data_IF_817827105333
#
_entry.id   IF_817827105333
#
_cell.length_a   1.000
_cell.length_b   1.000
_cell.length_c   1.000
_cell.angle_alpha   90.00
_cell.angle_beta   90.00
_cell.angle_gamma   90.00
#
_symmetry.space_group_name_H-M   'P 1'
#
loop_
_entity.id
_entity.type
_entity.pdbx_description
1 polymer ?
#
# COMPACT_ATOMS: atom_id res chain seq x y z
N UNK A 1 -12.32 -14.47 0.73
CA UNK A 1 -11.52 -14.57 -0.13
C UNK A 1 -10.77 -13.49 -0.38
N UNK A 2 -9.58 -14.08 -0.39
CA UNK A 2 -8.53 -13.54 0.37
C UNK A 2 -7.77 -11.85 -0.38
N UNK A 3 -7.48 -10.70 0.36
CA UNK A 3 -6.70 -9.58 -0.19
C UNK A 3 -5.52 -10.18 -0.48
N UNK A 4 -5.29 -9.62 -1.63
CA UNK A 4 -3.73 -10.23 -2.51
C UNK A 4 -2.94 -9.12 -2.26
N UNK A 5 -2.66 -8.60 -1.30
CA UNK A 5 -1.55 -7.73 -0.93
C UNK A 5 -0.58 -8.09 0.73
N UNK A 6 0.70 -7.97 0.14
CA UNK A 6 1.31 -8.79 0.87
C UNK A 6 2.25 -7.41 1.95
N UNK A 7 3.23 -7.95 2.57
CA UNK A 7 4.57 -6.70 3.29
C UNK A 7 5.67 -6.29 1.92
N UNK A 8 5.85 -4.98 1.82
CA UNK A 8 6.57 -4.63 0.87
C UNK A 8 6.50 -4.45 -0.62
N UNK A 9 4.91 -4.93 -0.73
CA UNK A 9 3.93 -4.79 -2.06
C UNK A 9 3.77 -3.37 -2.35
N UNK A 10 4.43 -2.96 -3.57
CA UNK A 10 3.45 -1.25 -3.46
C UNK A 10 2.29 -1.53 -4.30
N UNK A 11 1.46 -0.55 -4.14
CA UNK A 11 0.06 -0.10 -4.30
C UNK A 11 -0.40 0.89 -4.94
N UNK A 12 -1.22 0.85 -5.71
CA UNK A 12 -1.78 2.43 -6.07
C UNK A 12 -3.39 2.54 -5.45
N UNK A 13 -3.48 3.76 -4.89
CA UNK A 13 -4.69 4.52 -3.83
C UNK A 13 -5.78 5.15 -5.07
N UNK A 14 -6.58 5.59 -4.48
CA UNK A 14 -7.77 6.14 -5.72
C UNK A 14 -7.31 7.16 -5.20
N UNK A 15 -6.60 7.67 -4.26
CA UNK A 15 -6.95 9.24 -3.98
C UNK A 15 -5.45 9.64 -4.30
N UNK A 16 -4.67 10.53 -5.02
CA UNK A 16 -3.36 11.07 -4.62
C UNK A 16 -2.99 11.59 -3.65
N UNK A 17 -1.75 11.36 -3.46
CA UNK A 17 -0.77 11.77 -2.27
C UNK A 17 -0.87 13.71 -2.39
N UNK A 18 -0.84 14.34 -1.12
CA UNK A 18 -0.30 15.48 -1.56
C UNK A 18 0.89 16.25 -2.28
N UNK A 19 1.82 15.08 -2.41
CA UNK A 19 2.98 14.96 -3.50
C UNK A 19 2.58 14.78 -5.07
N UNK A 20 1.28 14.46 -4.97
CA UNK A 20 0.98 14.28 -6.65
C UNK A 20 1.18 12.68 -6.82
N UNK A 21 1.67 11.86 -6.19
CA UNK A 21 2.22 10.56 -6.49
C UNK A 21 0.81 9.64 -5.55
N UNK A 22 0.60 8.47 -6.22
CA UNK A 22 -0.76 7.61 -6.17
C UNK A 22 0.05 6.31 -5.51
N UNK A 23 1.51 6.19 -5.64
CA UNK A 23 1.97 4.85 -5.24
C UNK A 23 2.50 4.61 -3.63
N UNK A 24 2.48 4.08 -3.01
CA UNK A 24 2.61 3.42 -1.47
C UNK A 24 3.16 2.20 -1.39
N UNK A 25 3.77 1.94 -0.74
CA UNK A 25 4.81 0.43 -0.39
C UNK A 25 4.19 0.23 0.74
N UNK A 26 3.66 -1.15 1.08
CA UNK A 26 3.04 -1.33 2.15
C UNK A 26 4.49 -1.56 3.22
N UNK A 27 4.34 -0.84 4.30
CA UNK A 27 5.57 -1.12 5.52
C UNK A 27 5.25 -1.94 6.42
N UNK A 28 3.82 -2.25 6.90
CA UNK A 28 3.91 -3.11 8.03
C UNK A 28 2.17 -3.57 7.73
N UNK A 29 1.55 -4.29 8.04
CA UNK A 29 0.73 -5.14 7.90
C UNK A 29 0.46 -5.62 9.34
N UNK A 30 -1.29 -5.03 9.71
CA UNK A 30 -1.67 -5.30 11.48
C UNK A 30 -3.13 -4.82 11.12
N UNK A 31 -3.87 -4.30 12.28
CA UNK A 31 -4.95 -4.11 12.07
C UNK A 31 -5.30 -2.65 11.25
N UNK A 32 -3.75 -1.95 11.72
CA UNK A 32 -3.58 -0.98 11.13
C UNK A 32 -1.98 -0.87 10.11
N UNK A 33 -2.86 -0.78 8.68
CA UNK A 33 -1.69 -0.75 7.95
C UNK A 33 -0.87 0.50 7.32
N UNK A 34 0.57 0.61 7.93
CA UNK A 34 1.71 1.59 7.66
C UNK A 34 1.90 1.28 6.31
N UNK A 35 1.52 2.57 5.92
CA UNK A 35 1.89 2.82 4.13
C UNK A 35 2.96 4.07 3.77
N UNK A 36 4.46 4.14 3.20
CA UNK A 36 5.30 4.76 2.70
C UNK A 36 4.76 4.77 1.49
N UNK A 37 4.70 6.45 1.05
CA UNK A 37 4.63 7.06 -0.59
C UNK A 37 5.97 6.87 -1.08
N UNK A 38 6.51 6.26 -1.99
CA UNK A 38 7.46 5.65 -2.81
C UNK A 38 7.97 7.24 -3.61
N UNK A 39 7.43 8.62 -3.20
CA UNK A 39 7.86 9.41 -3.97
C UNK A 39 8.71 10.57 -2.91
N UNK A 40 7.64 10.85 -2.29
CA UNK A 40 8.25 11.89 -0.90
C UNK A 40 8.44 10.85 0.25
N UNK A 41 8.77 9.82 0.46
CA UNK A 41 8.94 9.07 1.48
C UNK A 41 8.75 8.86 3.07
N UNK A 42 6.99 9.61 3.29
CA UNK A 42 6.26 10.17 4.31
C UNK A 42 5.48 8.71 4.25
N UNK A 43 5.50 8.05 5.64
CA UNK A 43 4.49 7.50 6.44
C UNK A 43 3.19 7.62 7.19
N UNK A 44 2.51 6.83 6.66
CA UNK A 44 0.91 7.06 6.53
C UNK A 44 0.43 6.00 7.53
N UNK A 45 -0.35 5.86 8.62
CA UNK A 45 -1.27 4.99 9.17
C UNK A 45 -2.93 4.95 8.67
N UNK A 46 -2.73 3.75 8.15
CA UNK A 46 -4.34 3.72 7.64
C UNK A 46 -5.18 2.84 8.32
N UNK A 47 -6.47 2.39 8.94
CA UNK A 47 -7.12 1.18 8.99
C UNK A 47 -7.44 0.58 7.86
N UNK A 48 -6.89 -0.83 8.50
CA UNK A 48 -7.15 -1.70 7.22
C UNK A 48 -8.59 -1.74 6.06
N UNK A 49 -9.38 -1.51 6.81
CA UNK A 49 -10.48 -1.21 6.32
C UNK A 49 -10.75 -0.03 5.46
N UNK A 50 -10.08 1.05 5.63
CA UNK A 50 -9.64 1.99 5.44
C UNK A 50 -9.30 2.35 4.07
N UNK A 51 -8.07 1.23 3.99
CA UNK A 51 -7.24 1.02 2.96
C UNK A 51 -7.80 0.21 2.05
N UNK A 52 -8.53 -0.94 2.52
CA UNK A 52 -9.33 -1.89 0.94
C UNK A 52 -10.17 -1.50 0.23
N UNK A 53 -10.92 0.04 1.08
CA UNK A 53 -11.90 0.54 0.34
C UNK A 53 -11.05 1.78 -1.01
N UNK A 54 -9.44 2.38 -0.02
CA UNK A 54 -8.71 2.95 -1.15
C UNK A 54 -8.28 2.53 -1.90
N UNK A 55 -8.03 1.28 -2.20
CA UNK A 55 -6.85 0.64 -3.05
C UNK A 55 -7.61 0.44 -3.89
N UNK A 56 -6.93 0.94 -5.06
CA UNK A 56 -7.13 0.81 -6.40
C UNK A 56 -7.03 -0.49 -7.12
N UNK A 57 -5.40 -0.82 -7.18
CA UNK A 57 -4.77 -1.86 -7.77
C UNK A 57 -3.57 -2.11 -7.00
N UNK A 58 -3.12 -3.15 -7.10
CA UNK A 58 -1.79 -3.37 -6.74
C UNK A 58 -1.03 -3.49 -7.67
N UNK A 59 0.60 -2.44 -7.97
CA UNK A 59 1.24 -2.26 -8.84
C UNK A 59 2.35 -3.14 -8.78
N UNK A 60 2.91 -3.67 -7.81
CA UNK A 60 4.08 -4.34 -7.50
C UNK A 60 3.90 -5.65 -6.43
N UNK A 61 3.91 -7.07 -6.69
CA UNK A 61 3.33 -7.78 -5.66
C UNK A 61 5.36 -8.76 -5.93
N UNK A 62 5.58 -7.72 -4.29
CA UNK A 62 7.19 -9.16 -3.96
C UNK A 62 6.65 -10.21 -3.90
N UNK A 63 5.96 -11.02 -3.15
CA UNK A 63 5.76 -12.12 -3.12
C UNK A 63 5.97 -13.31 -3.87
N UNK A 64 6.73 -13.03 -5.36
CA UNK A 64 7.22 -13.38 -6.16
C UNK A 64 8.40 -13.74 -6.39
N UNK A 65 9.05 -13.64 -5.39
CA UNK A 65 10.68 -13.62 -5.30
C UNK A 65 11.11 -14.28 -4.19
N UNK A 66 10.90 -16.06 -4.05
CA UNK A 66 11.73 -16.90 -3.09
C UNK A 66 11.31 -18.20 -4.20
N UNK A 67 12.54 -18.91 -5.19
CA UNK A 67 12.66 -20.00 -5.61
C UNK A 67 13.97 -19.82 -5.76
#
# INVERSE_FOLDING_TARGET
MTSKYGINDIVEMKKQHACGTNRFKIIRMGADIRIKCENCQRSIMIPRQAFDKKLKKIVVSHNDTNR
#
